data_IF_547019541011
#
_entry.id   IF_547019541011
#
_cell.length_a   1.000
_cell.length_b   1.000
_cell.length_c   1.000
_cell.angle_alpha   90.00
_cell.angle_beta   90.00
_cell.angle_gamma   90.00
#
_symmetry.space_group_name_H-M   'P 1'
#
loop_
_entity.id
_entity.type
_entity.pdbx_description
1 polymer ?
#
# COMPACT_ATOMS: atom_id res chain seq x y z
N UNK A 1 32.39 -15.93 22.42
CA UNK A 1 31.24 -14.58 22.69
C UNK A 1 30.92 -14.63 23.96
N UNK A 2 30.50 -13.71 24.72
CA UNK A 2 30.32 -13.63 26.06
C UNK A 2 28.95 -13.78 25.94
N UNK A 3 28.29 -14.25 27.22
CA UNK A 3 26.36 -14.04 27.35
C UNK A 3 26.20 -12.92 26.39
N UNK A 4 26.25 -11.64 26.80
CA UNK A 4 26.08 -10.23 26.25
C UNK A 4 26.00 -9.79 24.73
N UNK A 5 27.14 -10.86 24.44
CA UNK A 5 27.49 -10.14 22.47
C UNK A 5 26.38 -11.56 22.35
N UNK A 6 26.53 -12.98 23.17
CA UNK A 6 25.53 -13.53 21.75
C UNK A 6 23.92 -12.94 22.32
N UNK A 7 23.54 -12.69 23.17
CA UNK A 7 22.30 -11.92 23.32
C UNK A 7 22.19 -10.66 22.11
N UNK A 8 23.23 -10.29 22.21
CA UNK A 8 22.68 -8.24 21.23
C UNK A 8 22.84 -9.41 19.82
N UNK A 9 23.55 -10.34 19.40
CA UNK A 9 23.65 -11.13 18.08
C UNK A 9 22.19 -11.48 17.71
N UNK A 10 21.82 -12.62 18.63
CA UNK A 10 20.46 -13.22 18.84
C UNK A 10 19.47 -12.30 18.50
N UNK A 11 19.05 -10.84 19.44
CA UNK A 11 18.64 -10.08 19.11
C UNK A 11 18.10 -9.57 17.42
N UNK A 12 19.79 -8.92 17.33
CA UNK A 12 19.77 -7.78 16.20
C UNK A 12 18.69 -9.04 15.14
N UNK A 13 18.65 -10.33 14.83
CA UNK A 13 17.94 -11.06 13.87
C UNK A 13 16.55 -11.29 14.37
N UNK A 14 15.94 -11.88 15.47
CA UNK A 14 15.25 -11.45 15.96
C UNK A 14 14.15 -10.52 15.63
N UNK A 15 15.10 -9.30 15.66
CA UNK A 15 14.00 -8.02 15.36
C UNK A 15 14.02 -7.79 13.99
N UNK A 16 15.11 -8.56 13.50
CA UNK A 16 14.81 -8.34 11.74
C UNK A 16 13.44 -9.44 11.23
N UNK A 17 13.53 -10.73 11.96
CA UNK A 17 12.22 -10.83 11.21
C UNK A 17 10.95 -11.55 12.22
N UNK A 18 10.81 -11.31 12.99
CA UNK A 18 9.96 -10.77 13.80
C UNK A 18 8.30 -9.86 13.07
N UNK A 19 8.43 -9.03 12.64
CA UNK A 19 7.77 -8.69 12.19
C UNK A 19 7.35 -9.15 10.86
N UNK A 20 8.47 -10.04 9.89
CA UNK A 20 8.29 -10.48 9.03
C UNK A 20 7.35 -11.75 8.65
N UNK A 21 7.37 -12.78 10.31
CA UNK A 21 6.00 -13.13 10.51
C UNK A 21 5.21 -13.17 11.60
N UNK A 22 5.14 -11.47 11.94
CA UNK A 22 3.91 -11.23 12.29
C UNK A 22 3.90 -11.23 13.68
N UNK A 23 5.13 -11.23 14.79
CA UNK A 23 5.35 -11.03 15.92
C UNK A 23 5.66 -9.96 16.22
N UNK A 24 4.84 -9.44 17.34
CA UNK A 24 5.39 -8.37 18.04
C UNK A 24 6.01 -7.99 19.45
N UNK A 25 6.51 -9.32 20.04
CA UNK A 25 7.36 -9.56 20.93
C UNK A 25 8.71 -10.12 20.85
N UNK A 26 9.84 -10.00 20.87
CA UNK A 26 11.21 -10.13 20.59
C UNK A 26 12.25 -11.03 21.72
N UNK A 27 11.75 -10.55 23.06
CA UNK A 27 11.95 -10.88 24.26
C UNK A 27 12.39 -12.61 24.95
N UNK A 28 10.83 -13.26 24.65
CA UNK A 28 10.65 -14.33 24.68
C UNK A 28 11.27 -15.27 23.71
N UNK A 29 11.88 -15.15 22.13
CA UNK A 29 12.34 -15.41 21.25
C UNK A 29 14.13 -15.54 22.03
N UNK A 30 14.37 -14.42 22.40
CA UNK A 30 16.09 -14.16 22.46
C UNK A 30 16.03 -14.98 23.47
N UNK A 31 15.54 -15.13 24.49
CA UNK A 31 15.51 -15.80 25.54
C UNK A 31 15.44 -17.38 25.55
N UNK A 32 14.73 -17.99 24.77
CA UNK A 32 14.35 -19.18 24.04
C UNK A 32 15.71 -19.68 24.14
N UNK A 33 16.55 -18.53 23.11
CA UNK A 33 17.71 -18.96 22.38
C UNK A 33 18.42 -19.62 23.63
N UNK A 34 18.78 -18.01 24.56
CA UNK A 34 19.68 -18.33 25.26
C UNK A 34 19.67 -19.70 26.31
N UNK A 35 18.51 -20.20 26.35
CA UNK A 35 18.00 -21.45 27.31
C UNK A 35 18.48 -22.25 26.70
N UNK A 36 18.05 -22.65 25.44
CA UNK A 36 18.26 -23.73 24.84
C UNK A 36 19.23 -24.34 24.06
N UNK A 37 20.29 -23.18 24.23
CA UNK A 37 21.73 -23.55 23.59
C UNK A 37 22.85 -22.93 24.56
N UNK A 38 22.31 -22.86 25.82
CA UNK A 38 23.02 -22.39 27.04
C UNK A 38 24.05 -21.29 26.35
N UNK A 39 23.20 -19.82 25.90
CA UNK A 39 24.34 -18.81 25.47
C UNK A 39 24.81 -19.52 24.20
N UNK A 40 24.70 -19.97 23.24
CA UNK A 40 25.33 -20.90 22.37
C UNK A 40 26.53 -21.64 22.18
N UNK A 41 27.13 -22.29 23.93
CA UNK A 41 27.74 -22.93 24.34
C UNK A 41 27.52 -24.39 24.08
N UNK A 42 25.89 -25.19 23.60
CA UNK A 42 25.71 -26.19 23.93
C UNK A 42 26.17 -26.64 22.70
N UNK A 43 26.17 -28.34 22.78
CA UNK A 43 26.45 -28.69 21.35
C UNK A 43 25.54 -28.50 20.22
N UNK A 44 24.52 -28.77 20.45
CA UNK A 44 23.46 -28.34 19.30
C UNK A 44 23.98 -26.44 18.57
N UNK A 45 24.63 -25.98 19.32
CA UNK A 45 24.91 -24.66 18.78
C UNK A 45 26.14 -24.39 18.14
N UNK A 46 27.03 -25.48 17.68
CA UNK A 46 27.91 -25.69 16.79
C UNK A 46 27.16 -25.62 15.30
N UNK A 47 26.05 -26.45 15.43
CA UNK A 47 25.21 -26.16 14.46
C UNK A 47 24.31 -24.83 13.94
N UNK A 48 24.77 -24.08 14.75
CA UNK A 48 23.67 -22.62 14.76
C UNK A 48 22.32 -23.55 15.25
N UNK A 49 21.95 -24.24 15.82
CA UNK A 49 20.03 -24.56 15.96
C UNK A 49 20.48 -24.59 17.86
N UNK A 50 20.41 -22.90 17.72
CA UNK A 50 20.02 -22.34 19.33
C UNK A 50 18.74 -22.74 19.85
N UNK A 51 18.06 -22.90 18.74
CA UNK A 51 16.26 -23.20 19.07
C UNK A 51 16.04 -24.63 19.52
N UNK A 52 16.75 -25.60 19.57
CA UNK A 52 16.55 -26.76 20.00
C UNK A 52 15.56 -27.66 18.86
N UNK A 53 15.58 -27.12 17.66
CA UNK A 53 14.75 -26.66 16.39
C UNK A 53 15.15 -28.80 15.96
N UNK A 54 14.41 -29.40 16.37
CA UNK A 54 13.91 -31.22 15.42
C UNK A 54 14.47 -31.25 14.51
N UNK A 55 14.73 -31.71 13.40
CA UNK A 55 14.27 -31.94 12.20
C UNK A 55 12.88 -32.24 11.43
N UNK A 56 12.42 -31.66 10.81
CA UNK A 56 10.92 -32.41 9.92
C UNK A 56 11.18 -31.62 8.04
N UNK A 57 11.35 -32.71 7.64
CA UNK A 57 10.75 -32.47 6.47
C UNK A 57 10.40 -31.77 5.85
N UNK A 58 10.70 -30.80 4.90
CA UNK A 58 10.08 -29.78 4.07
C UNK A 58 9.14 -28.48 5.43
N UNK A 59 9.61 -28.66 6.42
CA UNK A 59 9.04 -26.95 7.64
C UNK A 59 10.11 -26.03 7.53
N UNK A 60 11.60 -26.43 7.30
CA UNK A 60 12.50 -24.87 7.28
C UNK A 60 13.33 -25.52 6.09
N UNK A 61 12.81 -24.19 5.29
CA UNK A 61 13.66 -24.32 4.05
C UNK A 61 15.43 -23.74 4.15
N UNK A 62 15.50 -23.05 5.42
CA UNK A 62 16.73 -22.08 5.19
C UNK A 62 18.17 -22.82 6.19
N UNK A 63 17.81 -23.99 6.01
CA UNK A 63 18.85 -24.92 6.78
C UNK A 63 19.39 -25.77 5.97
N UNK A 64 21.19 -26.05 6.04
CA UNK A 64 22.12 -26.32 5.75
C UNK A 64 21.90 -28.02 5.71
N UNK A 65 21.65 -28.76 6.13
CA UNK A 65 21.19 -30.46 6.76
C UNK A 65 20.86 -30.59 7.84
N UNK A 66 20.94 -31.76 8.84
CA UNK A 66 20.06 -31.93 9.40
C UNK A 66 22.11 -32.50 10.31
N UNK A 67 21.62 -33.07 11.63
CA UNK A 67 22.98 -33.89 11.97
C UNK A 67 22.20 -34.84 13.25
N UNK A 68 22.56 -35.61 13.96
CA UNK A 68 22.00 -36.58 14.59
C UNK A 68 22.84 -36.57 16.17
N UNK A 69 22.12 -36.07 16.97
CA UNK A 69 22.33 -36.20 18.42
C UNK A 69 21.40 -36.55 19.59
N UNK A 70 21.73 -37.54 20.65
CA UNK A 70 20.79 -37.96 21.42
C UNK A 70 20.43 -37.02 22.50
N UNK A 71 20.16 -37.12 23.72
CA UNK A 71 19.62 -36.10 24.66
C UNK A 71 18.77 -36.45 25.75
N UNK A 72 17.93 -35.57 26.17
CA UNK A 72 16.92 -35.94 27.32
C UNK A 72 16.24 -35.02 27.18
N UNK A 73 14.80 -35.03 27.14
CA UNK A 73 13.57 -34.32 27.24
C UNK A 73 12.63 -34.81 28.33
N UNK A 74 12.44 -33.77 29.33
CA UNK A 74 11.04 -33.78 30.15
C UNK A 74 9.83 -34.08 29.45
N UNK A 75 8.98 -34.78 30.18
CA UNK A 75 7.74 -35.68 29.09
C UNK A 75 6.69 -34.32 29.98
N UNK A 76 5.44 -34.61 29.56
CA UNK A 76 4.40 -33.48 30.47
C UNK A 76 4.16 -33.86 31.80
N UNK A 77 4.14 -35.65 32.21
CA UNK A 77 4.10 -35.85 33.47
C UNK A 77 5.38 -35.51 34.73
N UNK A 78 6.54 -34.69 33.74
CA UNK A 78 8.11 -34.72 34.74
C UNK A 78 8.67 -35.10 34.30
N UNK A 79 8.40 -36.32 34.17
CA UNK A 79 9.72 -38.02 34.08
C UNK A 79 10.60 -37.57 32.37
N UNK A 80 11.93 -37.84 32.84
CA UNK A 80 12.71 -38.10 31.71
C UNK A 80 12.56 -38.58 31.13
N UNK A 81 12.39 -38.18 29.67
CA UNK A 81 12.58 -39.66 28.53
C UNK A 81 14.32 -39.24 28.19
N UNK A 82 15.04 -40.39 27.74
CA UNK A 82 16.29 -39.84 26.71
C UNK A 82 15.92 -40.41 25.34
N UNK A 83 16.16 -39.68 24.73
CA UNK A 83 16.20 -39.30 23.20
C UNK A 83 17.08 -40.31 22.72
N UNK A 84 16.90 -41.07 21.67
CA UNK A 84 17.56 -42.07 21.09
C UNK A 84 18.82 -41.14 20.03
N UNK A 85 20.01 -41.79 20.03
CA UNK A 85 21.26 -41.44 19.57
C UNK A 85 21.17 -40.40 18.37
N UNK A 86 20.34 -41.34 16.92
CA UNK A 86 19.94 -40.88 15.96
C UNK A 86 18.63 -40.08 15.85
N UNK A 87 18.16 -39.32 16.49
CA UNK A 87 17.64 -37.96 16.98
C UNK A 87 17.94 -36.75 15.44
N UNK A 88 17.14 -36.54 14.78
CA UNK A 88 17.39 -35.69 13.72
C UNK A 88 16.82 -34.06 14.50
N UNK A 89 18.50 -32.89 14.28
CA UNK A 89 18.29 -31.48 14.38
C UNK A 89 18.69 -31.07 13.16
N UNK A 90 17.70 -30.22 13.12
CA UNK A 90 18.53 -28.96 12.05
C UNK A 90 20.40 -28.49 12.32
N UNK A 91 20.39 -28.39 10.78
CA UNK A 91 21.67 -27.50 11.12
C UNK A 91 21.72 -26.17 10.02
N UNK A 92 22.13 -25.36 10.46
CA UNK A 92 22.23 -23.88 9.96
C UNK A 92 23.39 -23.06 9.40
N UNK A 93 23.82 -22.46 8.72
CA UNK A 93 25.43 -22.08 7.88
C UNK A 93 25.50 -21.32 8.74
N UNK A 94 24.92 -20.36 9.39
CA UNK A 94 25.38 -19.16 10.36
C UNK A 94 23.77 -19.17 11.26
N UNK A 95 24.47 -18.26 12.55
CA UNK A 95 23.76 -17.28 13.31
C UNK A 95 22.03 -17.09 12.98
N UNK A 96 22.22 -16.09 11.79
CA UNK A 96 21.13 -15.26 10.83
C UNK A 96 20.08 -16.53 10.67
N UNK A 97 20.57 -17.34 9.82
CA UNK A 97 20.26 -18.88 9.23
C UNK A 97 19.06 -19.42 10.55
N UNK A 98 20.28 -19.74 11.67
CA UNK A 98 19.01 -19.95 12.96
C UNK A 98 18.30 -19.40 13.46
N UNK A 99 18.01 -17.96 13.84
CA UNK A 99 17.03 -17.67 14.28
C UNK A 99 15.95 -17.38 12.96
N UNK A 100 16.55 -17.54 11.56
CA UNK A 100 15.50 -17.37 10.69
C UNK A 100 14.47 -18.94 10.58
N UNK A 101 15.24 -20.04 10.89
CA UNK A 101 15.05 -21.32 10.97
C UNK A 101 13.91 -21.55 12.42
N UNK A 102 13.99 -20.48 13.41
CA UNK A 102 13.09 -20.53 14.06
C UNK A 102 12.00 -19.94 13.70
N UNK A 103 12.24 -19.00 13.39
CA UNK A 103 10.82 -17.81 12.67
C UNK A 103 9.93 -18.90 11.66
N UNK A 104 11.13 -19.94 10.86
CA UNK A 104 10.04 -20.84 9.84
C UNK A 104 9.58 -22.01 10.32
N UNK A 105 10.22 -22.76 11.29
CA UNK A 105 9.51 -23.50 12.22
C UNK A 105 8.43 -23.48 13.05
N UNK A 106 7.93 -22.00 13.56
CA UNK A 106 6.78 -21.58 14.22
C UNK A 106 5.66 -20.96 12.93
N UNK A 107 5.97 -21.17 12.00
CA UNK A 107 5.10 -20.62 10.84
C UNK A 107 4.14 -21.47 10.16
N UNK A 108 3.75 -22.27 11.30
CA UNK A 108 2.84 -23.04 10.74
C UNK A 108 1.46 -22.75 11.66
N UNK A 109 0.03 -23.40 11.18
CA UNK A 109 -1.03 -23.02 11.76
C UNK A 109 -1.35 -23.39 13.45
N UNK A 110 -0.51 -24.24 13.83
CA UNK A 110 -0.53 -24.71 15.61
C UNK A 110 0.26 -23.25 16.30
N UNK A 111 0.78 -22.31 15.42
CA UNK A 111 1.38 -21.71 15.93
C UNK A 111 0.59 -20.21 15.67
N UNK A 112 -0.19 -19.54 14.88
CA UNK A 112 -0.97 -18.59 14.43
C UNK A 112 -1.57 -18.12 15.39
N UNK A 113 -1.87 -18.25 16.70
CA UNK A 113 -2.37 -17.50 18.13
C UNK A 113 -0.77 -16.55 18.63
N UNK A 114 0.17 -16.78 18.07
CA UNK A 114 1.44 -16.37 18.69
C UNK A 114 1.84 -14.61 17.90
N UNK A 115 0.82 -14.83 16.83
CA UNK A 115 0.77 -13.47 15.92
C UNK A 115 0.57 -12.05 16.58
N UNK A 116 0.67 -10.95 16.40
CA UNK A 116 -0.04 -9.87 17.16
C UNK A 116 -0.13 -9.90 18.44
N UNK A 117 0.56 -11.28 19.76
CA UNK A 117 1.14 -11.18 20.48
C UNK A 117 2.06 -10.23 21.15
N UNK A 118 1.59 -9.07 22.12
CA UNK A 118 2.78 -7.92 22.64
C UNK A 118 3.29 -8.42 24.28
N UNK A 119 2.67 -9.23 24.80
CA UNK A 119 2.77 -9.27 26.21
C UNK A 119 4.12 -11.04 25.50
N UNK A 120 5.26 -10.70 27.06
CA UNK A 120 5.98 -12.01 26.80
C UNK A 120 5.62 -13.21 27.36
N UNK A 121 5.17 -12.97 28.69
CA UNK A 121 4.72 -14.73 29.81
C UNK A 121 3.65 -14.80 28.80
N UNK A 122 2.47 -14.14 28.20
CA UNK A 122 1.33 -14.53 27.20
C UNK A 122 2.10 -15.51 26.40
N UNK A 123 3.01 -15.03 25.51
CA UNK A 123 3.78 -15.47 24.62
C UNK A 123 4.27 -17.03 24.65
N UNK A 124 4.79 -17.09 25.98
CA UNK A 124 5.66 -18.36 26.17
C UNK A 124 4.36 -19.64 26.71
N UNK A 125 3.28 -19.03 27.32
CA UNK A 125 2.03 -19.61 27.88
C UNK A 125 1.83 -20.22 26.37
N UNK A 126 1.36 -19.74 25.25
CA UNK A 126 0.69 -20.28 23.82
C UNK A 126 1.69 -21.13 23.72
N UNK A 127 2.68 -20.59 23.09
CA UNK A 127 3.94 -21.29 22.91
C UNK A 127 4.24 -22.97 23.30
N UNK A 128 4.16 -22.84 24.52
CA UNK A 128 4.21 -23.99 25.16
C UNK A 128 2.73 -24.47 25.25
N UNK A 129 1.89 -24.15 25.15
CA UNK A 129 0.37 -24.99 24.78
C UNK A 129 0.27 -25.68 23.75
N UNK A 130 0.88 -25.06 22.52
CA UNK A 130 1.19 -25.27 21.29
C UNK A 130 1.99 -26.45 21.30
N UNK A 131 3.07 -27.25 22.40
CA UNK A 131 3.46 -27.90 22.43
C UNK A 131 5.10 -28.18 21.87
N UNK A 132 5.60 -26.66 21.77
CA UNK A 132 7.13 -26.24 21.78
C UNK A 132 7.98 -26.80 22.54
N UNK A 133 7.30 -26.34 24.02
CA UNK A 133 8.01 -27.55 25.27
C UNK A 133 7.35 -28.07 26.18
N UNK A 134 7.96 -29.89 26.44
CA UNK A 134 7.47 -30.44 27.38
C UNK A 134 7.35 -30.12 29.10
N UNK A 135 8.48 -29.25 29.49
CA UNK A 135 8.99 -29.46 30.58
C UNK A 135 7.98 -28.43 31.61
N UNK A 136 7.97 -28.55 32.79
CA UNK A 136 6.40 -28.11 33.25
C UNK A 136 7.16 -26.46 33.58
N UNK A 137 8.23 -26.34 33.81
CA UNK A 137 8.86 -25.42 34.52
C UNK A 137 9.20 -24.21 33.32
N UNK A 138 8.98 -24.63 31.47
CA UNK A 138 9.60 -23.65 30.46
C UNK A 138 9.06 -22.26 30.92
N UNK A 139 7.66 -22.07 31.26
CA UNK A 139 7.47 -21.03 31.05
C UNK A 139 8.66 -19.74 31.87
N UNK A 140 8.28 -20.18 33.17
CA UNK A 140 8.88 -19.57 34.46
C UNK A 140 10.45 -19.74 34.17
N UNK A 141 11.13 -20.73 33.42
CA UNK A 141 12.52 -20.69 33.52
C UNK A 141 12.97 -19.77 32.59
N UNK A 142 12.37 -20.11 31.11
CA UNK A 142 12.41 -18.54 30.05
C UNK A 142 12.14 -16.91 30.31
N UNK A 143 10.84 -16.86 31.50
CA UNK A 143 10.59 -15.63 31.72
C UNK A 143 12.01 -15.14 32.90
N UNK A 144 12.54 -15.87 33.70
CA UNK A 144 13.62 -16.12 34.43
C UNK A 144 14.69 -15.09 33.63
N UNK A 145 14.82 -15.78 31.86
CA UNK A 145 16.33 -15.10 31.27
C UNK A 145 15.68 -13.62 30.66
N UNK A 146 14.48 -13.52 30.49
CA UNK A 146 14.04 -12.28 30.36
C UNK A 146 14.13 -11.40 31.23
N UNK A 147 13.91 -12.20 32.78
CA UNK A 147 14.05 -10.35 33.68
C UNK A 147 15.64 -10.26 34.31
N UNK A 148 16.12 -11.35 34.36
CA UNK A 148 17.58 -11.03 34.57
C UNK A 148 18.86 -10.33 33.62
N UNK A 149 18.01 -10.40 32.42
CA UNK A 149 18.80 -9.55 31.05
C UNK A 149 18.20 -8.14 30.91
N UNK A 150 17.05 -8.05 31.59
CA UNK A 150 15.90 -6.98 31.08
C UNK A 150 15.49 -6.94 29.73
N UNK A 151 15.42 -8.51 29.10
CA UNK A 151 15.46 -8.31 27.27
C UNK A 151 14.16 -7.27 26.87
N UNK A 152 13.23 -7.07 27.36
CA UNK A 152 12.07 -6.44 27.04
C UNK A 152 12.49 -5.17 26.32
N UNK A 153 13.42 -4.81 26.48
CA UNK A 153 14.40 -3.34 25.79
C UNK A 153 14.55 -4.09 24.31
N UNK A 154 14.26 -4.95 23.74
CA UNK A 154 14.17 -5.64 22.85
C UNK A 154 12.70 -5.77 22.23
N UNK A 155 11.88 -5.73 22.72
CA UNK A 155 10.16 -6.00 22.15
C UNK A 155 10.16 -4.44 22.08
N UNK A 156 10.48 -3.34 21.76
CA UNK A 156 10.50 -2.10 21.42
C UNK A 156 11.31 -2.48 19.84
N UNK A 157 10.35 -3.50 19.05
CA UNK A 157 10.48 -3.31 17.77
C UNK A 157 11.10 -2.02 17.10
N UNK A 158 12.30 -1.51 17.17
CA UNK A 158 12.31 -0.31 16.39
C UNK A 158 12.04 -1.00 14.97
N UNK A 159 10.16 -0.30 14.70
CA UNK A 159 10.19 -0.26 13.05
C UNK A 159 11.31 0.23 12.55
N UNK A 160 12.23 -0.97 12.35
CA UNK A 160 13.45 -0.43 11.35
C UNK A 160 12.85 0.50 10.49
N UNK A 161 13.09 1.75 10.70
CA UNK A 161 12.24 3.31 9.44
C UNK A 161 12.48 2.11 8.19
N UNK A 162 11.21 1.65 7.98
CA UNK A 162 11.27 1.42 6.51
C UNK A 162 11.06 2.18 5.64
N UNK A 163 12.73 1.97 4.99
CA UNK A 163 12.74 3.08 4.33
C UNK A 163 11.70 3.74 3.58
N UNK A 164 10.80 4.50 4.45
CA UNK A 164 9.62 4.66 3.71
C UNK A 164 9.63 5.02 1.95
N UNK A 165 9.06 4.54 1.43
CA UNK A 165 8.98 4.24 0.07
C UNK A 165 8.58 5.88 -0.24
N UNK A 166 9.69 6.83 -1.41
CA UNK A 166 9.95 7.96 -1.73
C UNK A 166 9.33 8.48 -3.01
N UNK A 167 8.45 8.89 -3.44
CA UNK A 167 7.93 9.28 -4.94
C UNK A 167 7.83 10.75 -4.99
N UNK A 168 8.48 11.26 -6.21
CA UNK A 168 8.51 12.52 -6.16
C UNK A 168 7.52 12.61 -7.49
N UNK A 169 6.42 13.64 -7.03
CA UNK A 169 5.56 14.00 -7.95
C UNK A 169 6.08 15.39 -8.81
N UNK A 170 5.90 15.27 -10.04
CA UNK A 170 6.45 16.34 -10.56
C UNK A 170 5.22 17.28 -11.56
N UNK A 171 5.10 18.60 -11.16
CA UNK A 171 3.95 18.73 -12.25
C UNK A 171 5.15 19.65 -13.46
N UNK A 172 4.73 18.93 -14.39
CA UNK A 172 4.88 19.68 -15.56
C UNK A 172 4.78 21.09 -15.89
N UNK A 173 6.13 22.00 -16.48
CA UNK A 173 6.38 23.14 -16.57
C UNK A 173 6.13 23.89 -15.66
N UNK A 174 5.44 25.53 -15.64
CA UNK A 174 5.79 26.48 -14.65
C UNK A 174 4.58 27.23 -15.14
N UNK A 175 3.93 28.44 -14.42
CA UNK A 175 2.64 28.87 -14.38
C UNK A 175 2.99 30.25 -15.75
N UNK A 176 4.51 30.42 -15.81
CA UNK A 176 4.80 31.03 -16.73
C UNK A 176 5.20 30.84 -18.25
N UNK A 177 5.27 29.24 -18.31
CA UNK A 177 5.88 28.66 -19.44
C UNK A 177 4.67 28.96 -20.66
N UNK A 178 6.19 29.06 -21.26
CA UNK A 178 5.23 30.00 -22.98
C UNK A 178 4.47 29.13 -23.93
N UNK A 179 3.20 29.04 -24.50
CA UNK A 179 2.59 28.09 -25.58
C UNK A 179 1.78 26.58 -24.70
N UNK A 180 2.41 26.64 -23.39
CA UNK A 180 1.80 25.30 -22.45
C UNK A 180 -0.03 25.66 -21.99
N UNK A 181 -0.66 25.97 -22.72
CA UNK A 181 -1.97 26.23 -22.40
C UNK A 181 -2.78 25.15 -23.58
N UNK A 182 -4.48 25.69 -22.92
CA UNK A 182 -5.57 25.01 -24.11
C UNK A 182 -5.69 26.59 -25.00
N UNK A 183 -6.42 25.91 -26.58
CA UNK A 183 -6.58 27.33 -27.25
C UNK A 183 -7.67 28.09 -26.60
N UNK A 184 -8.07 28.20 -25.79
CA UNK A 184 -8.80 29.15 -25.14
C UNK A 184 -8.02 30.08 -23.42
N UNK A 185 -6.67 29.40 -23.43
CA UNK A 185 -5.76 30.16 -22.77
C UNK A 185 -5.43 29.66 -21.15
N UNK A 186 -6.25 28.50 -21.02
CA UNK A 186 -6.03 27.57 -19.50
C UNK A 186 -4.53 26.69 -19.64
N UNK A 187 -3.47 27.10 -18.17
CA UNK A 187 -2.72 26.67 -18.69
C UNK A 187 -2.58 25.57 -18.19
N UNK A 188 -1.74 24.83 -18.85
CA UNK A 188 -1.09 23.17 -18.45
C UNK A 188 -0.77 23.17 -17.26
N UNK A 189 0.08 23.56 -16.73
CA UNK A 189 0.61 24.26 -15.32
C UNK A 189 -0.34 23.65 -14.48
N UNK A 190 -1.39 24.39 -14.56
CA UNK A 190 -2.33 24.47 -13.37
C UNK A 190 -3.07 22.97 -13.22
N UNK A 191 -3.39 22.14 -14.44
CA UNK A 191 -3.98 21.05 -14.32
C UNK A 191 -2.80 20.28 -13.90
N UNK A 192 -1.60 20.22 -13.80
CA UNK A 192 -0.33 19.28 -13.89
C UNK A 192 -0.75 19.64 -11.99
N UNK A 193 -0.32 20.67 -11.52
CA UNK A 193 -0.65 20.69 -10.21
C UNK A 193 -2.00 20.76 -9.29
N UNK A 194 -2.86 20.50 -10.02
CA UNK A 194 -4.19 19.92 -9.30
C UNK A 194 -4.03 18.29 -9.45
N UNK A 195 -3.81 18.12 -10.38
CA UNK A 195 -3.22 16.41 -10.74
C UNK A 195 -2.66 16.12 -9.84
N UNK A 196 -1.12 16.45 -9.42
CA UNK A 196 -0.22 16.44 -8.56
C UNK A 196 -0.52 16.05 -7.02
N UNK A 197 -1.63 17.21 -6.71
CA UNK A 197 -1.99 17.05 -5.70
C UNK A 197 -3.33 16.04 -4.77
N UNK A 198 -4.25 15.65 -5.77
CA UNK A 198 -4.55 14.86 -5.68
C UNK A 198 -3.93 13.43 -5.42
N UNK A 199 -3.16 13.38 -6.34
CA UNK A 199 -2.26 12.19 -5.96
C UNK A 199 -1.38 12.04 -4.96
N UNK A 200 -0.84 13.30 -4.65
CA UNK A 200 0.03 13.26 -3.21
C UNK A 200 -1.16 12.82 -1.95
N UNK A 201 -1.97 13.47 -1.98
CA UNK A 201 -2.89 13.15 -1.01
C UNK A 201 -3.61 11.63 -0.96
N UNK A 202 -3.64 10.94 -1.89
CA UNK A 202 -3.91 8.80 -1.95
C UNK A 202 -2.59 8.82 -1.04
N UNK A 203 -1.46 8.86 -2.08
CA UNK A 203 -0.06 8.31 -1.56
C UNK A 203 0.14 8.28 -0.28
N UNK A 204 -0.05 9.40 0.43
CA UNK A 204 0.26 10.11 1.77
C UNK A 204 -0.82 8.97 2.95
N UNK A 205 -2.30 9.52 2.50
CA UNK A 205 -2.93 8.22 3.12
C UNK A 205 -2.44 6.98 3.37
N UNK A 206 -1.69 6.67 2.32
CA UNK A 206 -1.32 5.05 2.06
C UNK A 206 -0.12 4.66 2.74
N UNK A 207 0.94 6.07 3.27
CA UNK A 207 2.30 5.87 4.08
C UNK A 207 3.58 6.17 3.02
N UNK A 208 3.07 6.89 2.25
CA UNK A 208 4.39 7.14 0.97
C UNK A 208 4.42 8.28 1.57
N UNK A 209 5.72 8.62 1.25
CA UNK A 209 6.53 9.69 1.78
C UNK A 209 6.76 10.70 -0.01
N UNK A 210 6.04 11.66 -0.26
CA UNK A 210 6.47 12.26 -1.54
C UNK A 210 6.67 13.55 -1.57
N UNK A 211 7.68 13.80 -2.14
CA UNK A 211 8.25 15.13 -2.68
C UNK A 211 7.77 15.74 -3.72
N UNK A 212 7.86 16.69 -3.49
CA UNK A 212 7.18 17.69 -4.49
C UNK A 212 8.16 18.29 -5.69
N UNK A 213 7.80 18.14 -6.99
CA UNK A 213 8.62 18.94 -7.71
C UNK A 213 8.54 20.09 -8.83
N UNK A 214 8.74 20.68 -8.52
CA UNK A 214 7.96 22.35 -9.80
C UNK A 214 6.82 22.69 -9.37
N UNK A 215 6.41 22.65 -7.55
CA UNK A 215 5.10 23.30 -7.32
C UNK A 215 5.14 22.95 -5.94
N UNK A 216 4.21 24.09 -4.98
CA UNK A 216 4.34 24.11 -3.87
C UNK A 216 3.31 23.70 -2.94
N UNK A 217 1.52 24.55 -3.94
CA UNK A 217 0.19 24.00 -3.20
C UNK A 217 -0.94 24.01 -4.60
N UNK A 218 -1.88 24.24 -4.08
CA UNK A 218 -2.58 24.35 -5.33
C UNK A 218 -2.68 25.59 -6.03
N UNK A 219 -2.19 26.55 -5.60
CA UNK A 219 -1.79 27.96 -6.27
C UNK A 219 -0.92 28.30 -7.25
N UNK A 220 -1.06 27.62 -8.24
CA UNK A 220 0.24 27.46 -8.92
C UNK A 220 -0.04 28.85 -9.79
N UNK A 221 -0.45 29.60 -9.72
CA UNK A 221 -0.07 30.91 -10.15
C UNK A 221 1.43 31.78 -10.41
N UNK A 222 2.01 31.10 -9.42
CA UNK A 222 3.96 32.31 -9.34
C UNK A 222 4.92 30.63 -9.04
N UNK A 223 4.15 29.34 -9.53
CA UNK A 223 5.29 29.00 -9.64
C UNK A 223 6.26 28.68 -10.64
N UNK A 224 7.33 28.71 -10.64
CA UNK A 224 8.30 28.73 -11.59
C UNK A 224 8.76 27.88 -12.66
N UNK A 225 8.99 27.99 -14.07
CA UNK A 225 9.89 26.79 -14.58
C UNK A 225 10.92 26.47 -14.38
N UNK A 226 10.97 25.51 -13.69
CA UNK A 226 12.14 24.84 -13.33
C UNK A 226 13.04 23.86 -14.38
N UNK A 227 14.18 24.40 -14.65
CA UNK A 227 14.55 23.54 -15.58
C UNK A 227 14.87 21.69 -15.22
N UNK A 228 14.60 21.35 -16.80
CA UNK A 228 15.07 19.59 -16.56
C UNK A 228 15.47 19.08 -15.77
N UNK A 229 16.83 19.77 -15.91
CA UNK A 229 18.23 18.72 -15.19
C UNK A 229 18.30 19.64 -13.76
N UNK A 230 17.89 20.74 -13.24
CA UNK A 230 17.60 21.03 -11.91
C UNK A 230 16.58 20.03 -11.37
N UNK A 231 15.23 19.60 -12.10
CA UNK A 231 14.16 18.82 -11.39
C UNK A 231 15.08 17.46 -11.24
N UNK A 232 15.78 16.76 -12.10
CA UNK A 232 16.57 15.81 -12.35
C UNK A 232 17.30 16.07 -10.84
N UNK A 233 18.12 17.00 -10.56
CA UNK A 233 18.92 17.12 -9.35
C UNK A 233 18.35 17.14 -8.23
N UNK A 234 17.08 17.36 -8.20
CA UNK A 234 16.21 17.81 -7.03
C UNK A 234 15.83 16.47 -6.53
N UNK A 235 15.33 15.78 -7.40
CA UNK A 235 14.99 14.45 -6.96
C UNK A 235 16.32 13.34 -6.67
N UNK A 236 17.41 13.44 -7.37
CA UNK A 236 18.24 12.60 -6.90
C UNK A 236 18.55 13.02 -5.46
N UNK A 237 19.03 14.06 -5.14
CA UNK A 237 19.29 14.72 -4.14
C UNK A 237 18.39 14.32 -2.90
N UNK A 238 17.08 14.16 -2.87
CA UNK A 238 16.10 13.88 -2.02
C UNK A 238 16.27 12.80 -1.89
N UNK A 239 16.67 11.61 -2.96
CA UNK A 239 16.85 10.20 -2.50
C UNK A 239 15.43 9.55 -3.13
N UNK A 240 14.98 9.96 -3.68
CA UNK A 240 13.48 9.55 -4.28
C UNK A 240 13.47 8.08 -4.70
N UNK A 241 12.35 7.62 -4.99
CA UNK A 241 12.67 5.75 -5.37
C UNK A 241 12.43 5.79 -6.30
N UNK A 242 11.16 6.22 -7.21
CA UNK A 242 9.93 6.52 -8.08
C UNK A 242 9.84 7.82 -8.60
N UNK A 243 9.27 8.33 -9.63
CA UNK A 243 8.65 9.68 -10.24
C UNK A 243 7.95 9.75 -11.06
N UNK A 244 6.81 10.47 -10.86
CA UNK A 244 5.59 10.34 -11.67
C UNK A 244 5.47 12.39 -12.42
N UNK A 245 5.42 12.54 -13.42
CA UNK A 245 5.80 13.82 -14.12
C UNK A 245 4.06 13.94 -14.67
N UNK A 246 3.41 14.66 -14.23
CA UNK A 246 1.76 15.25 -14.40
C UNK A 246 2.09 16.03 -15.73
N UNK A 247 1.37 15.85 -16.72
CA UNK A 247 1.53 16.79 -17.93
C UNK A 247 -0.01 16.41 -18.48
N UNK A 248 -0.27 17.16 -19.57
CA UNK A 248 -1.94 17.54 -20.44
C UNK A 248 -0.81 17.61 -22.05
N UNK A 249 -1.25 16.49 -22.51
CA UNK A 249 -0.64 16.62 -24.07
C UNK A 249 -1.27 18.04 -24.77
N UNK A 250 -0.64 18.01 -26.24
CA UNK A 250 -1.58 18.88 -27.36
C UNK A 250 -1.16 18.23 -28.71
N UNK A 251 -1.78 18.69 -29.34
CA UNK A 251 -1.26 18.20 -31.10
C UNK A 251 -1.39 19.31 -32.08
N UNK A 252 -0.46 19.24 -32.52
CA UNK A 252 0.01 20.44 -33.89
C UNK A 252 0.33 21.61 -33.21
N UNK A 253 0.04 22.86 -33.47
CA UNK A 253 0.20 23.87 -32.94
C UNK A 253 0.25 24.37 -31.71
N UNK A 254 -1.11 23.79 -30.88
CA UNK A 254 -1.70 24.27 -29.48
C UNK A 254 -2.84 25.02 -29.90
N UNK A 255 -2.85 25.93 -30.50
CA UNK A 255 -3.76 27.29 -30.90
C UNK A 255 -4.81 26.76 -31.58
N UNK A 256 -5.32 26.34 -31.94
CA UNK A 256 -6.74 25.27 -32.13
C UNK A 256 -7.07 24.00 -31.61
N UNK A 257 -8.52 23.60 -31.56
CA UNK A 257 -8.91 22.55 -30.96
C UNK A 257 -9.27 21.74 -32.31
N UNK A 258 -8.51 20.48 -32.24
CA UNK A 258 -8.48 19.31 -33.10
C UNK A 258 -9.02 18.13 -32.75
N UNK A 259 -9.24 16.56 -33.29
CA UNK A 259 -10.19 15.20 -32.80
C UNK A 259 -8.54 14.76 -32.00
N UNK A 260 -7.77 14.91 -31.42
CA UNK A 260 -6.77 14.67 -30.89
C UNK A 260 -7.27 14.08 -29.54
N UNK A 261 -7.06 12.92 -28.97
CA UNK A 261 -7.84 12.95 -27.48
C UNK A 261 -7.01 11.06 -26.91
N UNK A 262 -6.90 11.54 -25.60
CA UNK A 262 -6.96 10.24 -24.80
C UNK A 262 -5.87 10.29 -23.87
N UNK A 263 -5.59 9.23 -22.94
CA UNK A 263 -4.50 9.57 -22.26
C UNK A 263 -3.66 8.04 -22.27
N UNK A 264 -2.34 8.63 -22.28
CA UNK A 264 -1.04 7.72 -22.11
C UNK A 264 0.28 7.75 -21.09
N UNK A 265 0.82 6.92 -20.63
CA UNK A 265 2.07 6.68 -19.69
C UNK A 265 3.22 6.45 -20.85
N UNK A 266 4.12 7.54 -20.22
CA UNK A 266 5.42 7.60 -21.37
C UNK A 266 6.74 7.01 -19.88
N UNK A 267 7.60 6.67 -21.03
CA UNK A 267 8.76 5.54 -20.40
C UNK A 267 9.70 6.15 -21.03
N UNK A 268 10.98 6.29 -20.10
CA UNK A 268 12.49 6.48 -21.55
C UNK A 268 12.25 4.74 -22.48
N UNK A 269 12.73 5.01 -23.58
CA UNK A 269 12.46 4.65 -24.56
C UNK A 269 13.89 3.88 -24.89
N UNK A 270 14.86 4.17 -24.24
CA UNK A 270 16.38 3.18 -24.11
C UNK A 270 16.12 2.69 -22.72
N UNK A 271 16.15 1.24 -23.32
CA UNK A 271 15.99 0.52 -21.96
C UNK A 271 16.82 0.50 -20.81
N UNK A 272 18.32 0.76 -21.04
CA UNK A 272 19.00 1.37 -19.96
C UNK A 272 18.78 2.46 -19.01
N UNK A 273 17.84 3.23 -19.04
CA UNK A 273 17.50 4.60 -18.83
C UNK A 273 16.27 4.65 -18.22
N UNK A 274 15.30 3.17 -18.39
CA UNK A 274 14.02 2.95 -18.31
C UNK A 274 13.95 2.39 -16.46
N UNK A 275 14.64 1.72 -15.87
CA UNK A 275 14.80 0.90 -14.83
C UNK A 275 13.31 0.22 -15.04
N UNK A 276 12.18 0.14 -13.79
CA UNK A 276 11.37 -0.75 -13.26
C UNK A 276 9.96 0.01 -14.11
N UNK A 277 10.54 0.78 -15.17
CA UNK A 277 8.94 1.92 -15.56
C UNK A 277 8.07 1.28 -16.65
N UNK A 278 8.33 0.04 -16.95
CA UNK A 278 7.14 -0.46 -17.70
C UNK A 278 6.07 -1.42 -17.29
N UNK A 279 6.63 -1.92 -15.62
CA UNK A 279 5.82 -2.20 -14.91
C UNK A 279 5.08 -1.56 -14.06
N UNK A 280 5.65 -0.46 -13.88
CA UNK A 280 4.90 1.11 -13.00
C UNK A 280 3.68 1.31 -13.84
N UNK A 281 4.52 2.01 -15.15
CA UNK A 281 3.53 2.64 -16.18
C UNK A 281 2.20 1.92 -16.38
N UNK A 282 2.58 0.06 -16.45
CA UNK A 282 1.64 -0.77 -16.97
C UNK A 282 0.41 -0.60 -15.90
N UNK A 283 0.80 -0.45 -14.56
CA UNK A 283 -0.20 -0.61 -13.53
C UNK A 283 -0.78 0.86 -13.92
N UNK A 284 -0.34 1.92 -13.64
CA UNK A 284 -0.87 3.12 -14.20
C UNK A 284 -1.50 3.68 -14.77
N UNK A 285 -0.99 3.03 -15.94
CA UNK A 285 -2.05 2.83 -17.21
C UNK A 285 -3.29 2.18 -17.38
N UNK A 286 -3.41 1.42 -16.61
CA UNK A 286 -4.45 0.50 -16.38
C UNK A 286 -5.79 0.81 -15.43
N UNK A 287 -5.24 2.09 -14.58
CA UNK A 287 -5.83 2.66 -13.76
C UNK A 287 -6.59 3.86 -14.46
N UNK A 288 -5.76 4.47 -15.17
CA UNK A 288 -6.30 5.52 -15.71
C UNK A 288 -7.50 5.56 -17.04
N UNK A 289 -7.55 4.20 -17.48
CA UNK A 289 -8.14 3.90 -18.48
C UNK A 289 -9.60 2.98 -17.74
N UNK A 290 -9.46 2.67 -16.58
CA UNK A 290 -11.00 1.94 -15.96
C UNK A 290 -11.50 2.62 -15.48
N UNK A 291 -12.80 2.85 -16.42
CA UNK A 291 -14.47 3.16 -16.07
C UNK A 291 -14.20 4.45 -16.80
N UNK A 292 -12.85 5.16 -17.90
CA UNK A 292 -13.59 6.06 -18.46
C UNK A 292 -13.60 5.60 -20.19
N UNK A 293 -14.05 7.03 -20.97
CA UNK A 293 -14.30 7.64 -21.96
C UNK A 293 -13.31 7.53 -22.72
N UNK A 294 -12.26 8.33 -22.16
CA UNK A 294 -11.23 8.77 -22.94
C UNK A 294 -10.09 7.30 -23.53
N UNK A 295 -10.26 7.64 -24.51
CA UNK A 295 -9.48 6.89 -25.70
C UNK A 295 -7.70 6.74 -25.32
N UNK A 296 -7.65 5.30 -24.48
CA UNK A 296 -6.61 4.70 -24.23
C UNK A 296 -4.95 4.52 -25.20
N UNK A 297 -4.26 5.25 -25.35
CA UNK A 297 -2.94 5.53 -25.86
C UNK A 297 -2.37 4.31 -25.57
N UNK A 298 -1.92 3.71 -24.38
CA UNK A 298 -1.63 2.81 -23.52
C UNK A 298 0.17 3.32 -23.04
N UNK A 299 1.23 2.82 -23.32
CA UNK A 299 2.21 2.53 -22.49
C UNK A 299 3.24 3.16 -23.99
N UNK A 300 3.58 4.24 -23.58
CA UNK A 300 4.45 5.00 -24.85
C UNK A 300 6.20 5.54 -24.27
N UNK A 301 6.91 4.37 -25.20
CA UNK A 301 8.17 4.45 -24.88
C UNK A 301 8.32 5.80 -25.93
N UNK A 302 9.48 6.87 -25.40
CA UNK A 302 9.82 8.37 -25.70
C UNK A 302 10.79 8.72 -24.67
N UNK A 303 11.62 9.32 -25.86
CA UNK A 303 13.01 10.36 -25.19
C UNK A 303 12.55 11.35 -24.53
N UNK A 304 11.77 11.40 -23.26
CA UNK A 304 11.82 12.20 -22.13
C UNK A 304 12.53 12.39 -20.67
N UNK A 305 13.10 13.64 -20.51
CA UNK A 305 14.04 13.66 -19.51
C UNK A 305 13.56 13.28 -18.13
N UNK A 306 12.43 13.44 -17.93
CA UNK A 306 11.51 12.80 -16.57
C UNK A 306 11.13 11.37 -16.38
N UNK A 307 11.62 10.84 -17.15
CA UNK A 307 11.56 9.34 -17.68
C UNK A 307 12.68 8.74 -17.52
N UNK A 308 13.97 9.39 -17.33
CA UNK A 308 15.33 9.07 -17.52
C UNK A 308 15.62 8.63 -15.47
N UNK A 309 15.71 7.48 -15.65
CA UNK A 309 15.77 6.72 -14.54
C UNK A 309 17.23 7.02 -14.30
N UNK A 310 18.59 6.64 -14.82
CA UNK A 310 19.85 7.00 -14.51
C UNK A 310 20.02 8.27 -13.87
N UNK A 311 19.58 9.07 -14.64
CA UNK A 311 19.74 10.83 -14.38
C UNK A 311 19.09 11.18 -13.11
N UNK A 312 18.00 10.40 -12.51
CA UNK A 312 17.54 10.50 -11.10
C UNK A 312 17.97 10.12 -9.95
N UNK A 313 18.64 8.86 -10.16
CA UNK A 313 19.17 7.96 -9.42
C UNK A 313 17.77 7.19 -8.66
N UNK A 314 16.45 6.67 -9.56
CA UNK A 314 15.69 6.18 -9.53
C UNK A 314 15.29 5.07 -9.93
N UNK A 315 14.44 3.87 -9.12
CA UNK A 315 13.90 2.32 -9.71
C UNK A 315 13.23 2.63 -11.15
N UNK A 316 12.03 3.66 -10.92
CA UNK A 316 11.23 3.66 -12.32
C UNK A 316 10.91 5.14 -12.17
N UNK A 317 10.57 5.19 -13.44
CA UNK A 317 10.32 6.79 -13.59
C UNK A 317 9.00 7.07 -14.56
N UNK A 318 7.73 7.88 -14.79
CA UNK A 318 6.60 7.97 -15.93
C UNK A 318 6.59 9.15 -16.25
N UNK A 319 6.31 9.55 -17.14
CA UNK A 319 5.17 10.98 -17.84
C UNK A 319 3.81 10.83 -18.15
N UNK A 320 3.23 11.32 -17.47
CA UNK A 320 1.85 11.15 -17.77
C UNK A 320 0.87 12.18 -18.19
N UNK A 321 0.32 11.46 -19.48
CA UNK A 321 -0.34 12.38 -20.38
C UNK A 321 -1.91 12.43 -20.12
N UNK A 322 -2.74 13.11 -19.59
CA UNK A 322 -3.74 13.19 -18.59
C UNK A 322 -4.86 13.09 -19.76
N UNK A 323 -4.79 13.88 -20.68
CA UNK A 323 -5.31 13.96 -21.69
C UNK A 323 -4.92 15.02 -22.56
N UNK A 324 -5.50 15.44 -23.82
CA UNK A 324 -5.11 16.24 -24.85
C UNK A 324 -6.08 17.78 -24.58
N UNK A 325 -5.30 19.02 -24.49
CA UNK A 325 -5.24 20.52 -24.22
C UNK A 325 -5.97 20.74 -25.56
N UNK A 326 -5.77 20.23 -26.84
CA UNK A 326 -6.15 20.52 -28.23
C UNK A 326 -7.66 19.33 -28.43
N UNK A 327 -8.11 19.02 -27.67
CA UNK A 327 -9.54 18.60 -27.65
C UNK A 327 -10.82 19.22 -27.00
N UNK A 328 -11.63 20.11 -27.72
CA UNK A 328 -12.18 21.09 -26.77
C UNK A 328 -13.17 20.16 -25.12
N UNK A 329 -13.48 18.53 -25.66
CA UNK A 329 -14.04 18.21 -24.69
C UNK A 329 -13.05 17.93 -23.44
N UNK A 330 -12.03 17.16 -24.30
CA UNK A 330 -10.78 16.95 -22.90
C UNK A 330 -10.75 18.21 -22.25
N UNK A 331 -10.30 19.38 -22.89
CA UNK A 331 -9.92 20.70 -22.05
C UNK A 331 -11.06 20.91 -21.35
N UNK A 332 -11.69 20.77 -21.49
CA UNK A 332 -13.36 21.14 -20.46
C UNK A 332 -13.22 20.28 -19.27
N UNK A 333 -13.07 19.13 -19.37
CA UNK A 333 -12.75 18.05 -18.44
C UNK A 333 -11.38 18.67 -17.73
N UNK A 334 -10.79 18.98 -18.35
CA UNK A 334 -9.51 19.19 -17.23
C UNK A 334 -9.37 20.83 -16.74
N UNK A 335 -10.25 21.34 -17.07
CA UNK A 335 -10.39 22.72 -15.72
C UNK A 335 -11.44 22.29 -14.60
N UNK A 336 -11.70 20.75 -14.88
CA UNK A 336 -12.77 20.28 -13.42
C UNK A 336 -12.09 19.84 -12.48
N UNK A 337 -12.20 20.14 -11.14
CA UNK A 337 -11.30 19.65 -9.74
C UNK A 337 -11.72 18.15 -10.15
N UNK A 338 -12.76 17.41 -10.41
CA UNK A 338 -13.22 16.38 -10.52
C UNK A 338 -12.52 14.94 -11.30
N UNK A 339 -12.31 16.21 -12.48
CA UNK A 339 -10.99 15.01 -13.50
C UNK A 339 -9.99 15.28 -13.26
N UNK A 340 -9.35 16.20 -12.60
CA UNK A 340 -8.06 16.32 -12.17
C UNK A 340 -7.71 15.37 -10.94
N UNK A 341 -8.92 15.23 -9.98
CA UNK A 341 -9.11 14.57 -8.96
C UNK A 341 -8.85 12.87 -9.08
N UNK A 342 -9.73 12.79 -10.20
CA UNK A 342 -10.45 11.29 -10.74
C UNK A 342 -8.30 11.07 -11.28
N UNK A 343 -7.90 11.43 -12.35
CA UNK A 343 -6.82 11.01 -12.69
C UNK A 343 -5.72 11.02 -11.87
N UNK A 344 -5.47 11.89 -10.80
CA UNK A 344 -4.40 12.14 -9.71
C UNK A 344 -4.48 11.16 -8.69
N UNK A 345 -5.80 10.77 -8.63
CA UNK A 345 -6.26 9.51 -7.50
C UNK A 345 -6.27 7.63 -8.35
N UNK A 346 -6.28 8.01 -9.32
CA UNK A 346 -6.12 6.69 -10.39
C UNK A 346 -3.78 6.55 -10.94
N UNK A 347 -3.46 7.92 -10.77
CA UNK A 347 -1.92 7.40 -10.95
C UNK A 347 -1.52 6.99 -9.91
N UNK A 348 -2.22 7.62 -8.49
CA UNK A 348 -1.41 6.93 -7.19
C UNK A 348 -2.04 5.50 -7.06
N UNK A 349 -3.43 5.19 -7.78
CA UNK A 349 -3.76 3.60 -7.01
C UNK A 349 -3.41 2.65 -8.11
N UNK A 350 -2.49 3.29 -9.33
CA UNK A 350 -1.46 2.35 -10.04
C UNK A 350 -0.06 2.20 -9.59
N UNK A 351 0.80 3.57 -8.93
CA UNK A 351 1.79 3.26 -7.76
C UNK A 351 1.41 2.29 -6.81
N UNK A 352 0.43 2.53 -6.01
CA UNK A 352 -0.19 1.34 -4.68
C UNK A 352 0.24 0.05 -5.33
N UNK A 353 -0.44 -0.28 -6.88
CA UNK A 353 -0.55 -1.66 -6.75
C UNK A 353 0.51 -2.19 -7.47
N UNK A 354 1.72 -1.30 -8.01
CA UNK A 354 2.94 -1.84 -8.29
C UNK A 354 3.64 -1.91 -7.33
N UNK A 355 3.64 -1.22 -5.83
CA UNK A 355 3.96 -1.62 -4.82
C UNK A 355 3.54 -2.30 -3.86
N UNK A 356 2.25 -3.26 -4.39
CA UNK A 356 1.36 -4.63 -3.42
C UNK A 356 1.12 -4.14 -2.42
N UNK A 357 0.79 -2.56 -2.20
CA UNK A 357 0.17 -1.72 -1.45
C UNK A 357 -1.22 -1.75 -1.31
N UNK A 358 -1.67 -2.77 -0.42
CA UNK A 358 -3.53 -2.56 -0.61
C UNK A 358 -4.27 -1.06 -0.60
N UNK A 359 -5.12 -0.47 -1.74
CA UNK A 359 -5.94 0.29 -1.63
C UNK A 359 -6.72 0.18 -0.49
N UNK A 360 -7.05 0.64 0.29
CA UNK A 360 -7.80 0.78 1.14
C UNK A 360 -9.12 1.72 0.82
N UNK A 361 -10.32 1.04 0.81
CA UNK A 361 -11.48 1.67 0.47
C UNK A 361 -11.94 2.60 1.55
N UNK A 362 -11.80 4.25 1.48
CA UNK A 362 -12.39 4.92 2.14
C UNK A 362 -13.80 4.76 3.03
N UNK A 363 -13.75 3.63 3.56
CA UNK A 363 -15.03 3.41 4.99
C UNK A 363 -14.39 4.53 5.55
N UNK A 364 -15.06 5.52 5.70
CA UNK A 364 -15.91 6.30 6.69
C UNK A 364 -15.93 5.82 8.19
N UNK A 365 -15.41 5.43 9.09
CA UNK A 365 -15.46 4.63 10.06
C UNK A 365 -16.03 5.73 10.64
N UNK A 366 -17.80 5.73 10.58
CA UNK A 366 -18.83 5.98 11.47
C UNK A 366 -18.85 5.38 12.85
N UNK A 367 -17.59 5.86 14.21
CA UNK A 367 -17.58 5.43 15.65
C UNK A 367 -19.19 5.57 16.10
N UNK A 368 -19.99 4.67 16.05
CA UNK A 368 -21.29 4.63 16.37
C UNK A 368 -20.92 4.17 18.44
N UNK A 369 -21.78 5.41 18.94
CA UNK A 369 -21.53 6.07 20.01
C UNK A 369 -23.16 5.01 20.47
N UNK A 370 -22.56 3.96 20.98
CA UNK A 370 -24.03 3.49 21.91
C UNK A 370 -25.04 3.91 22.91
N UNK A 371 -25.55 4.16 22.57
CA UNK A 371 -26.51 5.07 23.34
C UNK A 371 -27.95 4.04 23.90
N UNK A 372 -28.51 3.39 24.98
CA UNK A 372 -29.65 2.19 24.61
C UNK A 372 -30.59 3.12 24.93
N UNK A 373 -31.70 2.25 24.92
CA UNK A 373 -33.37 2.01 25.70
C UNK A 373 -34.11 2.25 24.64
N UNK A 374 -34.70 1.15 24.37
CA UNK A 374 -36.49 0.74 24.69
C UNK A 374 -37.41 1.43 23.47
N UNK A 375 -37.59 -0.01 22.99
CA UNK A 375 -39.31 -0.17 22.80
C UNK A 375 -40.18 0.66 22.49
N UNK A 376 -40.76 0.66 21.86
CA UNK A 376 -42.54 0.58 21.29
C UNK A 376 -43.00 0.06 19.92
N UNK A 377 -43.90 -0.54 19.84
CA UNK A 377 -43.96 -1.22 18.44
C UNK A 377 -45.35 0.00 17.72
N UNK A 378 -44.86 -0.54 16.36
CA UNK A 378 -45.92 -0.26 15.24
C UNK A 378 -46.13 0.65 14.21
N UNK A 379 -46.38 -0.04 13.41
CA UNK A 379 -47.03 0.56 11.51
C UNK A 379 -46.36 0.83 10.54
N UNK A 380 -46.02 -0.10 9.12
CA UNK A 380 -45.53 0.34 8.33
C UNK A 380 -45.80 1.51 7.70
N UNK A 381 -44.10 2.25 7.56
CA UNK A 381 -44.32 2.56 6.30
C UNK A 381 -43.00 2.12 5.85
N UNK A 382 -42.57 1.99 4.55
CA UNK A 382 -41.67 1.40 3.96
C UNK A 382 -40.61 2.89 3.39
N UNK A 383 -39.61 3.47 4.77
CA UNK A 383 -38.67 4.39 4.41
C UNK A 383 -37.41 3.52 4.41
N UNK A 384 -37.22 2.53 3.70
CA UNK A 384 -35.61 2.24 3.27
C UNK A 384 -34.84 3.48 3.52
N UNK A 385 -34.07 3.70 4.34
CA UNK A 385 -33.24 4.86 4.00
C UNK A 385 -31.63 4.25 3.04
N UNK A 386 -32.15 4.75 1.89
CA UNK A 386 -31.35 4.43 0.44
C UNK A 386 -30.03 5.35 0.89
N UNK A 387 -29.20 4.79 1.28
CA UNK A 387 -27.73 5.22 1.58
C UNK A 387 -26.88 4.92 -0.32
N UNK A 388 -27.02 6.10 -0.68
CA UNK A 388 -26.22 6.15 -2.24
C UNK A 388 -24.49 6.39 -2.22
N UNK A 389 -23.67 5.83 -2.98
CA UNK A 389 -22.44 6.24 -2.59
C UNK A 389 -21.65 6.53 -4.25
N UNK A 390 -21.02 7.56 -3.92
CA UNK A 390 -20.35 8.47 -5.02
C UNK A 390 -19.56 7.16 -5.76
N UNK A 391 -20.05 7.24 -7.52
CA UNK A 391 -19.72 6.24 -8.93
C UNK A 391 -20.62 5.14 -7.90
N UNK A 392 -21.26 4.75 -7.85
CA UNK A 392 -22.37 3.90 -7.52
C UNK A 392 -22.97 4.15 -8.98
N UNK A 393 -23.49 2.51 -9.36
CA UNK A 393 -23.92 2.40 -10.46
C UNK A 393 -25.52 2.19 -10.32
N UNK A 394 -26.63 3.18 -11.04
CA UNK A 394 -27.83 3.50 -10.38
C UNK A 394 -29.01 3.76 -11.83
N UNK A 395 -29.79 3.44 -11.76
CA UNK A 395 -31.16 3.44 -13.01
C UNK A 395 -32.21 4.63 -12.61
N UNK A 396 -32.70 5.73 -13.40
CA UNK A 396 -33.72 6.52 -13.22
C UNK A 396 -34.83 5.49 -12.92
N UNK A 397 -35.57 5.59 -12.06
CA UNK A 397 -37.20 4.79 -12.28
C UNK A 397 -37.85 5.60 -12.98
N UNK A 398 -38.87 4.79 -14.15
CA UNK A 398 -39.83 6.00 -15.20
C UNK A 398 -40.87 6.10 -14.63
N UNK A 399 -40.68 7.69 -14.79
CA UNK A 399 -41.52 8.71 -14.51
C UNK A 399 -41.13 9.60 -13.79
N UNK A 400 -39.94 8.97 -12.82
CA UNK A 400 -39.07 10.22 -11.93
C UNK A 400 -39.14 11.30 -12.92
N UNK A 401 -38.53 12.80 -12.21
CA UNK A 401 -38.42 13.86 -12.29
C UNK A 401 -37.14 14.13 -11.87
N UNK A 402 -36.43 15.40 -12.53
CA UNK A 402 -34.98 16.26 -12.26
C UNK A 402 -35.28 16.84 -10.86
N UNK A 403 -34.98 17.16 -9.86
CA UNK A 403 -35.35 18.38 -8.61
C UNK A 403 -35.65 19.73 -9.79
N UNK A 404 -36.52 20.12 -8.83
CA UNK A 404 -37.08 21.49 -9.77
C UNK A 404 -38.18 21.02 -10.56
N UNK A 405 -38.81 20.06 -11.14
CA UNK A 405 -39.58 19.38 -11.83
C UNK A 405 -40.03 19.14 -13.54
N UNK A 406 -38.78 19.53 -13.64
CA UNK A 406 -38.20 19.18 -15.33
C UNK A 406 -38.78 17.41 -15.66
N UNK A 407 -38.91 17.49 -16.36
CA UNK A 407 -39.04 16.04 -16.96
C UNK A 407 -37.54 15.32 -17.74
N UNK A 408 -36.87 14.21 -17.69
CA UNK A 408 -35.93 13.97 -18.24
C UNK A 408 -36.10 13.28 -19.63
N UNK A 409 -35.21 13.49 -20.25
CA UNK A 409 -35.76 12.97 -21.83
C UNK A 409 -35.69 11.68 -21.29
N UNK A 410 -36.49 10.36 -22.87
CA UNK A 410 -37.05 9.56 -22.35
C UNK A 410 -35.35 8.33 -22.59
N UNK A 411 -34.44 8.56 -23.06
CA UNK A 411 -33.17 8.09 -22.79
C UNK A 411 -32.69 7.67 -21.46
N UNK A 412 -32.82 8.60 -20.55
CA UNK A 412 -32.22 8.67 -19.22
C UNK A 412 -32.98 8.05 -18.81
N UNK A 413 -34.78 7.72 -18.57
CA UNK A 413 -34.94 5.81 -18.01
C UNK A 413 -34.19 4.73 -18.44
N UNK A 414 -33.43 4.96 -19.26
CA UNK A 414 -32.99 3.30 -19.89
C UNK A 414 -31.34 3.57 -19.86
N UNK A 415 -30.57 4.38 -19.72
CA UNK A 415 -29.14 4.76 -19.58
C UNK A 415 -29.32 4.36 -17.98
N UNK A 416 -27.81 3.82 -18.00
CA UNK A 416 -27.40 3.47 -16.52
C UNK A 416 -26.04 4.91 -16.60
N UNK A 417 -26.38 5.61 -15.14
CA UNK A 417 -26.42 6.82 -14.21
C UNK A 417 -25.39 6.10 -13.01
N UNK A 418 -24.70 6.76 -12.97
CA UNK A 418 -23.38 6.79 -12.10
C UNK A 418 -23.56 8.00 -10.49
N UNK A 419 -24.33 7.74 -9.82
CA UNK A 419 -24.03 8.61 -8.75
C UNK A 419 -22.59 9.53 -8.47
N UNK A 420 -23.01 10.81 -8.52
CA UNK A 420 -21.82 11.90 -8.80
C UNK A 420 -21.74 12.52 -7.18
N UNK A 421 -22.49 12.94 -6.62
CA UNK A 421 -22.88 13.59 -5.46
C UNK A 421 -24.09 13.08 -4.59
N UNK A 422 -24.02 13.03 -3.19
CA UNK A 422 -24.73 12.96 -2.47
C UNK A 422 -24.96 14.28 -1.31
N UNK A 423 -26.25 14.64 -1.05
CA UNK A 423 -26.66 15.91 -0.55
C UNK A 423 -27.78 15.91 -0.26
N UNK A 424 -28.56 14.82 1.22
CA UNK A 424 -29.43 14.41 1.70
C UNK A 424 -29.98 13.27 0.71
N UNK A 425 -31.17 13.59 0.42
CA UNK A 425 -32.21 13.04 -0.44
C UNK A 425 -32.14 13.36 -1.91
N UNK A 426 -31.40 14.30 -2.16
CA UNK A 426 -30.94 14.88 -3.84
C UNK A 426 -29.53 14.16 -3.96
N UNK A 427 -29.59 13.68 -5.23
CA UNK A 427 -29.21 12.36 -5.89
C UNK A 427 -28.33 13.37 -7.04
N UNK A 428 -27.22 13.75 -6.77
CA UNK A 428 -26.52 13.85 -8.50
C UNK A 428 -26.19 13.08 -9.41
N UNK A 429 -26.80 12.53 -10.38
CA UNK A 429 -26.11 11.79 -11.25
C UNK A 429 -25.60 12.17 -13.08
N UNK A 430 -25.12 10.99 -13.76
CA UNK A 430 -24.69 11.42 -14.78
C UNK A 430 -24.17 9.72 -15.60
N UNK A 431 -25.15 9.96 -16.59
CA UNK A 431 -24.74 8.78 -17.48
C UNK A 431 -22.90 8.56 -18.03
N UNK A 432 -22.42 9.62 -17.28
CA UNK A 432 -21.02 8.94 -17.41
C UNK A 432 -20.30 9.36 -16.16
N UNK A 433 -19.30 8.17 -15.94
CA UNK A 433 -18.48 8.11 -14.38
C UNK A 433 -18.13 9.56 -14.05
N UNK A 434 -17.37 10.47 -15.01
CA UNK A 434 -16.81 11.50 -15.11
C UNK A 434 -17.73 12.72 -16.38
N UNK A 435 -17.24 13.74 -16.09
CA UNK A 435 -17.96 14.75 -17.00
C UNK A 435 -19.49 15.34 -16.53
N UNK A 436 -20.13 15.65 -17.88
CA UNK A 436 -21.33 16.61 -17.62
C UNK A 436 -22.15 16.18 -16.66
N UNK A 437 -22.77 16.59 -16.11
CA UNK A 437 -24.13 16.06 -14.98
C UNK A 437 -25.05 16.01 -15.47
N UNK A 438 -26.39 14.60 -15.50
CA UNK A 438 -27.48 14.43 -16.28
C UNK A 438 -28.39 15.27 -15.74
N UNK A 439 -28.66 15.56 -14.21
CA UNK A 439 -29.37 16.28 -13.28
C UNK A 439 -28.84 15.79 -11.92
N UNK A 440 -30.18 16.44 -11.12
CA UNK A 440 -30.27 15.62 -9.89
C UNK A 440 -31.78 15.17 -9.65
N UNK A 441 -32.08 14.13 -8.77
CA UNK A 441 -32.87 13.53 -9.12
C UNK A 441 -33.00 13.01 -6.98
N UNK A 442 -33.79 12.84 -6.78
CA UNK A 442 -34.50 12.18 -5.47
C UNK A 442 -34.02 10.72 -5.39
N UNK A 443 -33.40 10.60 -4.52
CA UNK A 443 -32.79 8.79 -3.55
C UNK A 443 -33.71 8.16 -3.98
N UNK A 444 -35.10 8.27 -3.67
CA UNK A 444 -36.82 7.84 -3.82
C UNK A 444 -36.64 7.01 -5.26
N UNK A 445 -36.36 8.02 -6.15
CA UNK A 445 -36.23 7.96 -7.88
C UNK A 445 -35.43 7.13 -8.34
N UNK A 446 -34.64 6.73 -7.55
CA UNK A 446 -32.97 5.43 -8.04
C UNK A 446 -33.63 4.19 -7.69
N UNK A 447 -32.52 3.50 -8.71
CA UNK A 447 -32.47 1.66 -8.46
C UNK A 447 -30.96 1.91 -9.00
N UNK A 448 -30.87 0.82 -7.29
CA UNK A 448 -29.00 0.47 -7.31
C UNK A 448 -28.93 -1.05 -8.42
N UNK A 449 -28.14 -0.79 -9.12
CA UNK A 449 -27.78 -1.84 -10.50
C UNK A 449 -26.37 -2.85 -9.98
#
# INVERSE_FOLDING_TARGET
MTQEQFIEEIAKYVQKYAPEYGIAVCSPIIAQACLESAYGTSAKAKYHNYFGLKYRQNRVKCHSGFFEDGGSEQSKDGTYQILPSNTAWYAFENIEKGVLGYFQFTNISTYANLKGVTDAYKYLELIKQDGYATSLNYVKNVYNVITKWNLTKYDTISKKEEKKVKVAIDAGHGSETAGKRTPDGYREHWINVKTAYYCEQLLKQHGINVVRIAWNDLNATDDSNIALTTRQQQIKAAGCDYVVSMHANAYGSGSSYNSAEGVSTHIHNQVSKRGDSQAMATFIQSELIKGTSQKNRGVVPQELAMCNCTAMNVKAACLIEIAFMTNKREAELMKTDEFCKEQGEDVARGILKYLNIPVQSSTTKTETVKTGTNTTTQTANTNQNLVFTIGQKVKLQKGAKYVGGKTPANWVYNATLYVRKVDGTNITVSTLKIGAITGVVNATDLIKL
#
